data_IF_886180978180
#
_entry.id   IF_886180978180
#
_cell.length_a   1.000
_cell.length_b   1.000
_cell.length_c   1.000
_cell.angle_alpha   90.00
_cell.angle_beta   90.00
_cell.angle_gamma   90.00
#
_symmetry.space_group_name_H-M   'P 1'
#
loop_
_entity.id
_entity.type
_entity.pdbx_description
1 polymer ?
#
# COMPACT_ATOMS: atom_id res chain seq x y z
N UNK A 1 -25.59 28.60 12.90
CA UNK A 1 -24.03 28.73 12.44
C UNK A 1 -23.43 27.80 12.27
N UNK A 2 -22.43 27.35 11.52
CA UNK A 2 -21.69 26.38 11.22
C UNK A 2 -21.00 26.30 12.56
N UNK A 3 -20.43 25.45 13.57
CA UNK A 3 -19.04 25.47 14.18
C UNK A 3 -18.24 25.40 13.70
N UNK A 4 -17.26 26.26 13.09
CA UNK A 4 -15.62 26.19 13.03
C UNK A 4 -15.09 26.21 13.58
N UNK A 5 -13.87 25.20 13.97
CA UNK A 5 -12.80 25.09 14.53
C UNK A 5 -11.59 25.68 13.52
N UNK A 6 -10.69 25.91 14.26
CA UNK A 6 -8.86 26.47 13.82
C UNK A 6 -8.46 25.42 14.19
N UNK A 7 -7.42 25.26 12.76
CA UNK A 7 -6.52 24.27 13.32
C UNK A 7 -4.97 24.69 12.76
N UNK A 8 -3.97 24.43 13.83
CA UNK A 8 -2.42 24.82 13.46
C UNK A 8 -1.67 24.10 13.14
N UNK A 9 -0.93 24.13 12.33
CA UNK A 9 -0.52 22.71 11.35
C UNK A 9 1.45 23.59 11.47
N UNK A 10 1.82 22.65 11.97
CA UNK A 10 3.27 22.97 11.88
C UNK A 10 3.93 21.85 10.21
N UNK A 11 4.50 22.91 9.25
CA UNK A 11 5.00 21.92 7.80
C UNK A 11 6.09 22.25 7.44
N UNK A 12 6.86 21.50 7.32
CA UNK A 12 8.20 21.89 6.23
C UNK A 12 7.85 23.03 5.20
N UNK A 13 8.30 23.84 5.23
CA UNK A 13 8.23 25.31 4.26
C UNK A 13 8.12 24.80 2.88
N UNK A 14 9.63 23.86 2.38
CA UNK A 14 9.65 23.42 1.78
C UNK A 14 8.64 22.78 0.97
N UNK A 15 7.98 21.83 1.70
CA UNK A 15 6.81 20.99 1.02
C UNK A 15 5.65 22.01 1.09
N UNK A 16 5.23 22.85 1.71
CA UNK A 16 3.87 23.65 2.05
C UNK A 16 3.88 24.63 0.14
N UNK A 17 5.35 25.03 -0.15
CA UNK A 17 5.68 25.52 -1.13
C UNK A 17 5.17 24.25 -2.42
N UNK A 18 5.72 23.51 -2.56
CA UNK A 18 5.39 22.20 -3.71
C UNK A 18 3.97 22.11 -3.52
N UNK A 19 3.64 21.55 -2.59
CA UNK A 19 1.50 21.02 -2.37
C UNK A 19 1.06 22.33 -2.43
N UNK A 20 1.57 23.79 -2.45
CA UNK A 20 0.39 24.91 -2.93
C UNK A 20 0.55 24.96 -4.17
N UNK A 21 1.64 24.90 -4.73
CA UNK A 21 1.87 24.97 -6.74
C UNK A 21 1.13 23.82 -7.40
N UNK A 22 0.68 21.63 -6.21
CA UNK A 22 0.22 20.91 -6.99
C UNK A 22 -1.46 21.73 -6.98
N UNK A 23 -1.66 22.13 -5.99
CA UNK A 23 -3.21 22.16 -5.71
C UNK A 23 -3.51 23.52 -6.52
N UNK A 24 -2.67 24.72 -6.86
CA UNK A 24 -3.37 25.72 -7.53
C UNK A 24 -3.42 25.38 -8.65
N UNK A 25 -2.83 23.98 -9.53
CA UNK A 25 -3.47 23.75 -10.65
C UNK A 25 -5.05 23.12 -10.76
N UNK A 26 -5.48 22.76 -9.80
CA UNK A 26 -6.87 22.52 -9.41
C UNK A 26 -7.43 23.42 -8.92
N UNK A 27 -6.78 24.60 -8.69
CA UNK A 27 -7.69 25.69 -8.27
C UNK A 27 -8.42 25.55 -6.71
N UNK A 28 -7.75 24.81 -6.26
CA UNK A 28 -7.73 24.16 -4.47
C UNK A 28 -6.33 24.85 -3.42
N UNK A 29 -7.00 25.08 -1.76
CA UNK A 29 -6.09 25.59 -1.21
C UNK A 29 -5.71 24.57 -0.46
N UNK A 30 -4.20 24.47 0.26
CA UNK A 30 -4.21 23.51 1.44
C UNK A 30 -5.32 23.38 2.21
N UNK A 31 -6.07 24.55 2.46
CA UNK A 31 -7.04 24.32 3.60
C UNK A 31 -8.12 23.62 2.94
N UNK A 32 -8.50 23.32 1.17
CA UNK A 32 -9.14 23.10 0.97
C UNK A 32 -9.40 21.78 1.07
N UNK A 33 -7.82 21.24 0.51
CA UNK A 33 -7.28 19.74 0.46
C UNK A 33 -7.26 19.19 2.13
N UNK A 34 -6.59 19.87 3.09
CA UNK A 34 -7.23 19.60 4.56
C UNK A 34 -8.30 19.17 4.66
N UNK A 35 -9.52 20.13 4.17
CA UNK A 35 -11.04 19.74 4.31
C UNK A 35 -11.57 18.59 3.90
N UNK A 36 -11.15 18.60 2.25
CA UNK A 36 -11.01 17.06 1.48
C UNK A 36 -10.98 15.88 2.24
N UNK A 37 -9.65 15.89 3.03
CA UNK A 37 -9.41 14.65 3.52
C UNK A 37 -9.83 14.40 4.94
N UNK A 38 -10.31 15.38 5.35
CA UNK A 38 -10.98 15.38 6.81
C UNK A 38 -12.52 14.55 6.58
N UNK A 39 -13.12 15.00 5.71
CA UNK A 39 -14.23 14.38 4.99
C UNK A 39 -14.19 13.38 4.28
N UNK A 40 -13.29 13.29 3.54
CA UNK A 40 -13.04 11.90 3.00
C UNK A 40 -12.63 10.63 4.04
N UNK A 41 -11.65 10.92 5.05
CA UNK A 41 -11.49 9.88 6.46
C UNK A 41 -12.94 9.67 7.36
N UNK A 42 -13.51 10.91 7.40
CA UNK A 42 -15.04 10.61 7.68
C UNK A 42 -15.94 9.25 7.60
N UNK A 43 -16.26 9.92 5.92
CA UNK A 43 -17.31 8.95 5.29
C UNK A 43 -16.33 6.87 5.20
N UNK A 44 -14.98 7.43 5.20
CA UNK A 44 -14.55 5.86 4.98
C UNK A 44 -14.72 5.22 6.76
N UNK A 45 -14.85 5.78 7.80
CA UNK A 45 -14.20 5.57 9.27
C UNK A 45 -13.02 4.91 9.10
N UNK A 46 -11.87 5.73 8.15
CA UNK A 46 -10.41 5.42 7.89
C UNK A 46 -9.47 6.39 7.94
N UNK A 47 -8.34 5.66 6.88
CA UNK A 47 -7.76 6.74 6.28
C UNK A 47 -7.86 6.92 4.70
N UNK A 48 -8.24 8.17 4.19
CA UNK A 48 -8.28 7.92 3.09
C UNK A 48 -7.34 8.03 1.81
N UNK A 49 -6.10 7.17 1.91
CA UNK A 49 -5.39 6.64 1.37
C UNK A 49 -5.20 5.20 1.83
N UNK A 50 -4.48 4.69 0.65
CA UNK A 50 -4.12 3.03 1.00
C UNK A 50 -2.79 3.53 1.46
N UNK A 51 -2.42 2.44 2.65
CA UNK A 51 -0.93 2.62 2.90
C UNK A 51 -0.25 1.37 2.77
N UNK A 52 -0.83 0.52 1.99
CA UNK A 52 -0.02 -0.70 1.30
C UNK A 52 1.28 -0.10 0.07
N UNK A 53 2.33 -0.33 0.31
CA UNK A 53 3.56 0.00 -0.54
C UNK A 53 2.88 0.31 -1.68
N UNK A 54 3.38 0.58 -2.58
CA UNK A 54 2.98 0.84 -3.91
C UNK A 54 3.23 -0.16 -4.66
N UNK A 55 2.78 -0.95 -5.36
CA UNK A 55 3.23 -2.17 -6.08
C UNK A 55 4.75 -1.98 -6.71
N UNK A 56 5.35 -1.06 -6.71
CA UNK A 56 6.72 -0.73 -7.07
C UNK A 56 7.43 -1.21 -5.80
N UNK A 57 7.24 -0.69 -4.79
CA UNK A 57 7.72 -0.77 -3.48
C UNK A 57 7.38 -2.04 -3.05
N UNK A 58 6.98 -2.77 -3.33
CA UNK A 58 6.54 -4.62 -2.70
C UNK A 58 7.06 -5.26 -3.88
N UNK A 59 7.40 -4.82 -5.14
CA UNK A 59 8.34 -5.60 -6.13
C UNK A 59 9.82 -5.18 -6.30
N UNK A 60 10.14 -4.69 -4.80
CA UNK A 60 11.66 -4.95 -4.33
C UNK A 60 11.22 -6.43 -4.37
N UNK A 61 12.23 -7.32 -4.67
CA UNK A 61 12.50 -8.97 -5.31
C UNK A 61 12.29 -9.51 -3.69
N UNK A 62 11.15 -10.04 -3.68
CA UNK A 62 11.58 -11.38 -2.33
C UNK A 62 12.88 -11.31 -2.62
N UNK A 63 13.70 -11.00 -1.82
CA UNK A 63 15.14 -11.92 -2.07
C UNK A 63 15.66 -12.82 -2.48
N UNK A 64 15.83 -13.65 -3.36
CA UNK A 64 16.47 -14.85 -4.01
C UNK A 64 16.37 -15.57 -2.95
N UNK A 65 16.99 -15.19 -1.92
CA UNK A 65 16.96 -16.23 -0.51
C UNK A 65 15.66 -16.48 0.17
N UNK A 66 14.81 -16.33 0.05
CA UNK A 66 13.53 -16.71 0.39
C UNK A 66 12.94 -18.08 -0.65
N UNK A 67 13.49 -17.88 -1.81
CA UNK A 67 13.76 -18.88 -2.71
C UNK A 67 14.58 -19.98 -2.50
N UNK A 68 14.05 -20.85 -1.36
CA UNK A 68 14.75 -21.67 -0.87
C UNK A 68 15.48 -21.62 1.07
N UNK A 69 14.67 -20.70 1.61
CA UNK A 69 15.43 -19.89 2.67
C UNK A 69 14.72 -21.51 3.56
N UNK A 70 13.48 -21.94 2.99
CA UNK A 70 13.07 -23.34 3.69
C UNK A 70 13.47 -24.60 3.18
N UNK A 71 14.32 -24.66 2.36
CA UNK A 71 15.30 -25.70 2.11
C UNK A 71 15.67 -26.44 3.38
N UNK A 72 16.28 -26.02 4.37
CA UNK A 72 16.61 -26.66 5.47
C UNK A 72 16.00 -27.32 6.15
N UNK A 73 14.79 -26.94 6.09
CA UNK A 73 13.72 -27.72 6.83
C UNK A 73 12.98 -28.87 5.66
N UNK A 74 13.44 -28.82 4.53
CA UNK A 74 12.77 -29.55 3.83
C UNK A 74 13.38 -31.12 3.90
N UNK A 75 12.38 -32.69 4.06
CA UNK A 75 12.77 -33.76 4.19
C UNK A 75 13.55 -33.96 2.98
N UNK A 76 14.88 -34.66 2.89
CA UNK A 76 15.62 -35.01 1.62
C UNK A 76 15.07 -36.10 1.24
N UNK A 77 13.84 -36.73 2.02
CA UNK A 77 13.38 -38.12 1.50
C UNK A 77 11.77 -37.67 0.34
N UNK A 78 11.48 -36.72 0.99
CA UNK A 78 9.90 -35.74 0.33
C UNK A 78 10.28 -35.47 -1.15
N UNK A 79 11.67 -35.12 -1.59
CA UNK A 79 12.01 -33.97 -2.13
C UNK A 79 11.36 -34.69 -3.97
N UNK A 80 11.48 -36.14 -3.99
CA UNK A 80 11.00 -36.71 -5.51
C UNK A 80 9.69 -36.92 -5.39
N UNK A 81 8.78 -36.84 -4.00
CA UNK A 81 7.49 -36.78 -4.33
C UNK A 81 6.97 -35.29 -4.43
N UNK A 82 7.51 -34.14 -3.65
CA UNK A 82 6.95 -32.90 -3.68
C UNK A 82 7.26 -32.50 -5.22
N UNK A 83 8.22 -32.66 -5.89
CA UNK A 83 8.33 -32.55 -7.51
C UNK A 83 7.63 -32.15 -8.27
N UNK A 84 6.87 -31.19 -8.86
CA UNK A 84 5.43 -31.55 -9.40
C UNK A 84 4.00 -31.23 -8.70
N UNK A 85 4.19 -31.50 -7.02
CA UNK A 85 3.06 -31.02 -6.44
C UNK A 85 2.54 -29.92 -6.20
N UNK A 86 3.43 -28.88 -6.72
CA UNK A 86 1.95 -27.83 -6.81
C UNK A 86 1.88 -27.75 -8.37
N UNK A 87 1.98 -28.22 -8.94
CA UNK A 87 1.44 -28.46 -10.81
C UNK A 87 0.52 -29.13 -10.86
N UNK A 88 0.53 -30.56 -10.41
CA UNK A 88 -0.85 -31.53 -9.85
C UNK A 88 -1.58 -30.69 -9.13
N UNK A 89 -1.38 -29.75 -8.24
CA UNK A 89 -2.32 -28.98 -7.15
C UNK A 89 -3.25 -28.06 -7.73
N UNK A 90 -2.45 -27.43 -8.92
CA UNK A 90 -3.21 -26.24 -9.97
C UNK A 90 -3.97 -26.64 -10.49
N UNK A 91 -3.37 -28.16 -11.69
CA UNK A 91 -4.37 -28.92 -12.52
C UNK A 91 -5.32 -29.17 -12.08
N UNK A 92 -5.77 -29.81 -10.18
CA UNK A 92 -6.41 -30.14 -10.00
C UNK A 92 -7.57 -28.76 -9.71
N UNK A 93 -7.18 -27.72 -9.37
CA UNK A 93 -8.55 -26.59 -9.68
C UNK A 93 -8.66 -25.58 -10.26
N UNK A 94 -7.80 -25.87 -11.55
CA UNK A 94 -8.04 -24.77 -13.08
C UNK A 94 -9.18 -25.84 -13.69
N UNK A 95 -9.63 -26.83 -13.17
CA UNK A 95 -10.63 -27.56 -14.23
C UNK A 95 -12.50 -27.34 -12.56
N UNK A 96 -12.93 -26.14 -12.87
CA UNK A 96 -14.17 -25.43 -12.49
C UNK A 96 -13.93 -24.16 -13.42
#
# INVERSE_FOLDING_TARGET
>A
MAKSSSLYIRIDPKIKAEVEEIYARYGMSITDAINVFLYQSRNINGLPFDLRPSAQEARAPLSPSMKGALRKYADPALRAKEEGAWERAAEKHEGI
#
